data_IF_682881701001
#
_entry.id   IF_682881701001
#
_cell.length_a   1.000
_cell.length_b   1.000
_cell.length_c   1.000
_cell.angle_alpha   90.00
_cell.angle_beta   90.00
_cell.angle_gamma   90.00
#
_symmetry.space_group_name_H-M   'P 1'
#
loop_
_entity.id
_entity.type
_entity.pdbx_description
1 polymer ?
#
# COMPACT_ATOMS: atom_id res chain seq x y z
N UNK A 1 22.82 -32.24 -20.16
CA UNK A 1 22.73 -32.35 -18.40
C UNK A 1 21.60 -31.64 -17.66
N UNK A 2 21.02 -32.25 -17.25
CA UNK A 2 19.73 -31.96 -16.57
C UNK A 2 19.73 -30.81 -15.37
N UNK A 3 18.54 -30.88 -14.79
CA UNK A 3 18.60 -29.91 -13.49
C UNK A 3 19.19 -30.98 -12.63
N UNK A 4 19.51 -30.89 -11.14
CA UNK A 4 20.20 -31.74 -10.50
C UNK A 4 19.36 -31.32 -9.20
N UNK A 5 19.98 -32.27 -7.91
CA UNK A 5 19.37 -32.23 -6.20
C UNK A 5 19.33 -30.93 -6.03
N UNK A 6 20.11 -29.64 -6.52
CA UNK A 6 19.97 -28.23 -5.54
C UNK A 6 18.72 -27.65 -5.85
N UNK A 7 17.92 -27.69 -7.19
CA UNK A 7 17.38 -26.86 -8.16
C UNK A 7 16.08 -28.00 -7.28
N UNK A 8 15.93 -28.54 -6.80
CA UNK A 8 14.61 -29.11 -6.02
C UNK A 8 13.81 -28.36 -5.12
N UNK A 9 13.01 -28.11 -5.24
CA UNK A 9 11.80 -27.13 -4.61
C UNK A 9 11.72 -26.15 -5.12
N UNK A 10 12.61 -25.85 -6.73
CA UNK A 10 12.44 -24.72 -7.42
C UNK A 10 11.46 -24.88 -8.65
N UNK A 11 11.17 -23.00 -9.20
CA UNK A 11 10.25 -23.64 -10.51
C UNK A 11 11.00 -23.39 -11.59
N UNK A 12 10.85 -24.48 -12.49
CA UNK A 12 11.64 -24.48 -13.53
C UNK A 12 10.81 -24.57 -14.70
N UNK A 13 11.66 -24.27 -16.07
CA UNK A 13 11.01 -24.54 -17.35
C UNK A 13 12.28 -25.58 -18.00
N UNK A 14 11.71 -26.96 -18.11
CA UNK A 14 12.71 -27.15 -18.70
C UNK A 14 11.78 -28.16 -20.33
N UNK A 15 13.30 -27.78 -21.17
CA UNK A 15 12.66 -28.12 -22.74
C UNK A 15 13.46 -29.51 -22.98
N UNK A 16 12.35 -30.67 -23.92
CA UNK A 16 12.67 -31.75 -24.20
C UNK A 16 12.74 -32.53 -25.21
N UNK A 17 13.46 -33.34 -25.53
CA UNK A 17 13.63 -33.17 -26.89
C UNK A 17 12.38 -34.59 -27.04
N UNK A 18 11.62 -34.94 -27.98
CA UNK A 18 10.51 -35.98 -28.16
C UNK A 18 11.25 -36.95 -29.32
N UNK A 19 10.92 -38.05 -28.92
CA UNK A 19 11.77 -39.49 -29.91
C UNK A 19 11.30 -38.94 -31.43
N UNK A 20 10.11 -38.98 -31.26
CA UNK A 20 9.75 -38.71 -32.83
C UNK A 20 10.03 -37.32 -33.57
N UNK A 21 10.91 -36.34 -33.00
CA UNK A 21 11.07 -35.26 -33.80
C UNK A 21 10.78 -34.07 -32.88
N UNK A 22 11.02 -32.95 -32.82
CA UNK A 22 10.62 -32.12 -31.95
C UNK A 22 10.67 -31.48 -30.62
N UNK A 23 10.68 -31.10 -30.00
CA UNK A 23 10.28 -30.30 -28.43
C UNK A 23 9.17 -30.41 -27.86
N UNK A 24 9.35 -30.76 -26.26
CA UNK A 24 8.48 -29.92 -25.59
C UNK A 24 8.61 -29.52 -24.69
N UNK A 25 8.05 -28.17 -23.44
CA UNK A 25 8.46 -27.72 -22.91
C UNK A 25 7.46 -28.15 -21.53
N UNK A 26 8.36 -28.00 -20.08
CA UNK A 26 7.71 -28.48 -19.00
C UNK A 26 7.46 -27.43 -17.99
N UNK A 27 6.73 -27.18 -17.42
CA UNK A 27 6.68 -25.99 -16.25
C UNK A 27 6.33 -26.41 -15.18
N UNK A 28 6.75 -26.51 -13.81
CA UNK A 28 6.64 -26.44 -12.71
C UNK A 28 7.50 -26.25 -11.40
N UNK A 29 7.32 -27.07 -10.30
CA UNK A 29 8.14 -27.50 -9.01
C UNK A 29 8.72 -28.36 -9.36
N UNK A 30 10.68 -28.36 -9.02
CA UNK A 30 10.98 -29.97 -9.27
C UNK A 30 10.83 -30.59 -8.23
N UNK A 31 10.54 -31.77 -8.26
CA UNK A 31 10.33 -32.67 -7.39
C UNK A 31 11.31 -33.91 -7.23
N UNK A 32 12.32 -33.98 -8.07
CA UNK A 32 13.75 -34.47 -7.92
C UNK A 32 14.11 -34.25 -9.38
N UNK A 33 15.38 -34.67 -9.63
CA UNK A 33 16.19 -34.62 -10.91
C UNK A 33 15.29 -35.37 -12.01
N UNK A 34 14.32 -35.88 -12.16
CA UNK A 34 13.65 -36.50 -13.12
C UNK A 34 12.04 -36.15 -13.21
N UNK A 35 11.88 -35.11 -11.78
CA UNK A 35 10.03 -35.27 -11.99
C UNK A 35 10.03 -33.79 -11.46
N UNK A 36 8.73 -33.00 -12.05
CA UNK A 36 8.58 -32.03 -12.46
C UNK A 36 6.70 -31.55 -11.80
N UNK A 37 6.67 -31.14 -10.92
CA UNK A 37 4.89 -30.91 -10.74
C UNK A 37 4.86 -29.63 -11.22
N UNK A 38 3.53 -29.52 -11.76
CA UNK A 38 2.87 -29.07 -12.92
C UNK A 38 1.78 -28.08 -12.09
N UNK A 39 1.56 -26.59 -12.68
CA UNK A 39 0.27 -25.69 -11.57
C UNK A 39 -0.33 -26.41 -11.96
N UNK A 40 -1.69 -27.71 -12.17
CA UNK A 40 -2.24 -28.40 -11.81
C UNK A 40 -2.65 -29.51 -10.79
N UNK A 41 -1.25 -29.50 -10.05
CA UNK A 41 -0.88 -30.00 -9.56
C UNK A 41 -0.11 -32.15 -10.13
N UNK A 42 -1.02 -31.88 -11.39
CA UNK A 42 -0.22 -33.50 -11.92
C UNK A 42 1.66 -33.24 -11.84
N UNK A 43 1.87 -34.78 -11.63
CA UNK A 43 3.37 -34.94 -11.60
C UNK A 43 3.98 -34.95 -13.56
N UNK A 44 4.64 -34.73 -14.12
CA UNK A 44 5.58 -35.25 -14.94
C UNK A 44 6.50 -35.60 -14.82
N UNK A 45 6.91 -36.78 -15.22
CA UNK A 45 8.53 -37.57 -15.37
C UNK A 45 9.34 -37.12 -16.73
N UNK A 46 10.17 -36.88 -16.63
CA UNK A 46 11.17 -36.78 -17.49
C UNK A 46 12.80 -37.43 -17.77
N UNK A 47 12.90 -38.21 -18.80
CA UNK A 47 14.68 -38.69 -18.94
C UNK A 47 15.56 -37.58 -18.75
N UNK A 48 16.74 -37.81 -18.22
CA UNK A 48 17.78 -36.43 -18.14
C UNK A 48 18.12 -36.53 -18.91
N UNK A 49 18.28 -37.78 -20.42
CA UNK A 49 19.33 -37.54 -21.84
C UNK A 49 18.00 -36.62 -22.68
N UNK A 50 16.74 -36.74 -22.31
CA UNK A 50 15.85 -35.84 -23.26
C UNK A 50 16.20 -34.26 -22.81
N UNK A 51 16.81 -34.07 -21.85
CA UNK A 51 16.82 -32.34 -21.35
C UNK A 51 18.04 -31.65 -22.24
N UNK A 52 17.24 -30.51 -23.40
CA UNK A 52 18.10 -29.76 -24.60
C UNK A 52 18.44 -28.95 -23.68
N UNK A 53 17.90 -27.95 -22.88
CA UNK A 53 17.70 -27.30 -21.76
C UNK A 53 16.58 -26.68 -20.54
N UNK A 54 17.07 -25.82 -20.04
CA UNK A 54 16.53 -25.78 -18.57
C UNK A 54 17.05 -24.55 -17.83
N UNK A 55 15.96 -23.77 -17.32
CA UNK A 55 15.92 -22.81 -16.38
C UNK A 55 15.28 -22.68 -14.82
N UNK A 56 15.90 -22.32 -13.89
CA UNK A 56 15.18 -21.53 -12.74
C UNK A 56 14.34 -20.94 -13.07
N UNK A 57 13.02 -20.60 -13.21
CA UNK A 57 12.13 -19.24 -12.83
C UNK A 57 11.87 -18.93 -11.57
N UNK A 58 13.07 -17.59 -12.18
CA UNK A 58 12.79 -17.11 -10.68
C UNK A 58 11.11 -16.06 -10.71
N UNK A 59 10.56 -16.24 -9.65
CA UNK A 59 9.43 -15.68 -9.39
C UNK A 59 9.91 -14.04 -9.68
N UNK A 60 9.40 -13.21 -10.40
CA UNK A 60 9.16 -11.46 -11.12
C UNK A 60 9.25 -11.32 -9.65
N UNK A 61 10.35 -10.22 -9.56
CA UNK A 61 10.17 -9.13 -8.28
C UNK A 61 9.29 -9.02 -7.97
N UNK A 62 8.53 -8.59 -6.48
CA UNK A 62 7.65 -8.35 -5.76
C UNK A 62 7.55 -7.06 -5.76
N UNK A 63 7.71 -5.89 -6.69
CA UNK A 63 7.83 -4.50 -6.96
C UNK A 63 6.50 -4.02 -6.29
N UNK A 64 6.76 -2.72 -5.78
CA UNK A 64 5.72 -2.05 -5.34
C UNK A 64 5.10 -1.49 -6.29
N UNK A 65 5.41 -0.95 -7.33
CA UNK A 65 4.48 -0.61 -8.25
C UNK A 65 4.08 -1.33 -9.91
N UNK A 66 4.33 -3.15 -9.58
CA UNK A 66 4.35 -3.77 -11.05
C UNK A 66 4.03 -5.42 -10.75
N UNK A 67 3.60 -5.92 -11.92
CA UNK A 67 3.24 -7.53 -11.18
C UNK A 67 2.42 -8.05 -11.31
N UNK A 68 0.92 -7.50 -10.95
CA UNK A 68 -0.29 -7.70 -11.20
C UNK A 68 -1.13 -6.70 -11.78
N UNK A 69 -2.32 -7.11 -12.63
CA UNK A 69 -3.09 -6.37 -13.20
C UNK A 69 -3.55 -4.92 -12.10
N UNK A 70 -3.98 -4.11 -13.33
CA UNK A 70 -4.25 -2.55 -12.23
C UNK A 70 -4.57 -2.63 -11.49
N UNK A 71 -6.12 -2.82 -11.44
CA UNK A 71 -7.02 -3.11 -10.72
C UNK A 71 -7.23 -4.35 -8.98
N UNK A 72 -6.02 -5.28 -9.29
CA UNK A 72 -5.72 -6.11 -8.46
C UNK A 72 -4.96 -5.40 -7.41
N UNK A 73 -3.58 -4.36 -8.22
CA UNK A 73 -2.82 -4.03 -7.48
C UNK A 73 -3.59 -2.42 -6.42
N UNK A 74 -4.40 -2.39 -7.41
CA UNK A 74 -5.04 -0.82 -6.54
C UNK A 74 -5.54 -1.45 -4.99
N UNK A 75 -6.52 -2.32 -5.12
CA UNK A 75 -6.92 -3.41 -4.50
C UNK A 75 -5.88 -3.79 -3.01
N UNK A 76 -4.89 -4.22 -3.43
CA UNK A 76 -4.09 -4.60 -2.47
C UNK A 76 -3.15 -3.57 -1.52
N UNK A 77 -2.86 -2.33 -2.56
CA UNK A 77 -2.06 -0.88 -1.68
C UNK A 77 -3.08 -0.39 -1.12
N UNK A 78 -4.73 -0.53 -1.28
CA UNK A 78 -5.42 0.13 -0.47
C UNK A 78 -6.03 -0.46 0.89
N UNK A 79 -5.85 -1.62 0.75
CA UNK A 79 -6.07 -3.03 2.00
C UNK A 79 -4.63 -2.40 3.01
N UNK A 80 -3.63 -2.44 2.21
CA UNK A 80 -2.52 -2.15 2.85
C UNK A 80 -2.27 -0.74 3.40
N UNK A 81 -2.98 0.34 2.57
CA UNK A 81 -3.08 1.48 3.45
C UNK A 81 -4.15 1.92 4.08
N UNK A 82 -5.42 1.37 4.22
CA UNK A 82 -6.52 0.68 5.49
C UNK A 82 -5.63 0.33 6.58
N UNK A 83 -5.05 -0.77 6.49
CA UNK A 83 -4.75 -1.79 7.38
C UNK A 83 -3.48 -0.90 8.51
N UNK A 84 -2.57 0.19 8.29
CA UNK A 84 -1.41 1.11 8.37
C UNK A 84 -2.23 2.04 8.66
N UNK A 85 -3.97 2.22 8.90
CA UNK A 85 -4.74 3.66 9.07
C UNK A 85 -6.41 2.94 9.29
N UNK A 86 -5.93 1.69 10.50
CA UNK A 86 -7.43 1.32 10.85
C UNK A 86 -8.68 2.36 11.33
N UNK A 87 -9.64 2.05 10.95
CA UNK A 87 -10.52 2.74 11.68
C UNK A 87 -11.18 2.30 13.23
N UNK A 88 -11.76 3.01 13.87
CA UNK A 88 -11.98 2.44 15.34
C UNK A 88 -13.21 1.36 15.25
N UNK A 89 -14.15 2.01 14.59
CA UNK A 89 -14.98 1.10 14.01
C UNK A 89 -15.45 0.56 12.66
N UNK A 90 -16.15 -0.74 12.42
CA UNK A 90 -16.13 -0.90 10.95
C UNK A 90 -17.73 -1.59 10.94
N UNK A 91 -18.06 -1.44 9.91
CA UNK A 91 -19.48 -2.04 8.81
C UNK A 91 -18.90 -2.73 7.97
N UNK A 92 -20.09 -3.56 6.92
CA UNK A 92 -19.63 -4.13 5.44
C UNK A 92 -20.90 -3.85 5.04
N UNK A 93 -21.26 -3.77 4.11
CA UNK A 93 -21.94 -4.05 2.80
C UNK A 93 -21.76 -4.25 1.78
N UNK A 94 -21.92 -5.92 1.56
CA UNK A 94 -21.59 -6.96 0.67
C UNK A 94 -19.71 -6.62 0.88
N UNK A 95 -18.81 -5.90 -0.12
CA UNK A 95 -17.02 -5.94 0.05
C UNK A 95 -17.21 -4.39 0.10
N UNK A 96 -18.12 -3.62 0.27
CA UNK A 96 -18.36 -2.45 0.89
C UNK A 96 -17.25 -2.38 2.23
N UNK A 97 -16.52 -1.43 3.04
CA UNK A 97 -15.75 -1.38 4.18
C UNK A 97 -16.58 0.06 4.80
N UNK A 98 -17.68 0.25 5.78
CA UNK A 98 -17.47 1.08 6.04
C UNK A 98 -16.75 1.73 7.48
N UNK A 99 -16.60 2.93 7.63
CA UNK A 99 -15.25 3.04 8.66
C UNK A 99 -15.60 4.30 9.22
N UNK A 100 -15.71 3.93 10.42
CA UNK A 100 -16.03 5.37 11.75
C UNK A 100 -14.94 5.60 12.69
N UNK A 101 -14.86 6.57 13.03
CA UNK A 101 -13.92 7.07 13.81
C UNK A 101 -14.35 8.39 14.81
N UNK A 102 -14.93 9.50 14.27
CA UNK A 102 -15.05 10.29 15.09
C UNK A 102 -14.89 11.93 14.78
N UNK A 103 -13.64 11.47 14.42
CA UNK A 103 -12.63 12.70 14.63
C UNK A 103 -12.17 12.97 13.63
N UNK A 104 -10.95 13.70 13.25
CA UNK A 104 -10.29 14.37 12.11
C UNK A 104 -9.58 13.52 11.31
N UNK A 105 -10.85 12.79 10.23
CA UNK A 105 -9.59 11.80 9.27
C UNK A 105 -10.67 11.08 8.07
N UNK A 106 -10.63 11.94 6.84
CA UNK A 106 -11.51 10.93 6.30
C UNK A 106 -10.93 9.30 5.50
N UNK A 107 -9.39 9.31 5.85
CA UNK A 107 -9.10 8.13 5.83
C UNK A 107 -9.85 6.91 6.99
N UNK A 108 -10.01 7.12 7.59
CA UNK A 108 -11.35 6.44 9.02
C UNK A 108 -12.57 6.58 8.91
N UNK A 109 -13.11 7.84 8.18
CA UNK A 109 -14.58 8.01 8.33
C UNK A 109 -15.02 7.94 6.80
N UNK A 110 -14.58 6.90 6.31
CA UNK A 110 -15.44 6.84 4.89
C UNK A 110 -15.35 5.50 4.03
N UNK A 111 -16.40 4.93 3.38
CA UNK A 111 -16.73 3.58 2.23
C UNK A 111 -15.23 3.86 1.85
N UNK A 112 -14.84 2.24 2.05
CA UNK A 112 -13.75 1.67 0.60
C UNK A 112 -14.34 0.77 -0.12
N UNK A 113 -14.47 0.81 -1.30
CA UNK A 113 -14.98 -0.23 -2.15
C UNK A 113 -13.94 -1.42 -2.22
N UNK A 114 -13.97 -2.91 -1.64
CA UNK A 114 -12.91 -3.86 -1.51
C UNK A 114 -12.82 -4.69 -2.97
N UNK A 115 -14.62 -5.23 -2.97
CA UNK A 115 -14.86 -6.35 -4.17
C UNK A 115 -14.76 -5.54 -6.01
N UNK A 116 -14.99 -6.47 -6.31
CA UNK A 116 -14.95 -6.40 -7.51
C UNK A 116 -15.52 -4.92 -8.74
N UNK A 117 -15.04 -4.09 -9.68
CA UNK A 117 -15.61 -3.30 -10.15
C UNK A 117 -16.80 -4.24 -11.25
N UNK A 118 -17.89 -2.86 -11.31
CA UNK A 118 -17.81 -1.45 -11.59
C UNK A 118 -17.92 -0.95 -9.97
N UNK A 119 -18.61 -1.19 -9.23
CA UNK A 119 -19.38 -1.09 -8.05
C UNK A 119 -18.75 -0.87 -6.84
N UNK A 120 -17.49 -2.02 -6.70
CA UNK A 120 -17.19 -2.95 -5.13
C UNK A 120 -17.91 -3.75 -4.71
N UNK A 121 -19.37 -4.36 -5.37
CA UNK A 121 -19.71 -5.42 -4.79
C UNK A 121 -20.62 -5.00 -3.34
N UNK A 122 -21.55 -4.31 -3.79
CA UNK A 122 -22.28 -4.04 -2.58
C UNK A 122 -23.26 -5.35 -1.99
N UNK A 123 -23.29 -6.02 -3.12
CA UNK A 123 -24.26 -7.48 -2.45
C UNK A 123 -25.79 -7.15 -2.94
N UNK A 124 -25.95 -6.15 -2.86
CA UNK A 124 -27.75 -5.63 -2.90
C UNK A 124 -27.47 -4.27 -4.15
N UNK A 125 -28.74 -3.99 -4.88
CA UNK A 125 -29.00 -2.63 -5.28
C UNK A 125 -28.32 -1.55 -4.85
N UNK A 126 -27.45 -0.89 -5.92
CA UNK A 126 -26.62 0.22 -5.88
C UNK A 126 -27.29 1.26 -5.02
N UNK A 127 -28.56 1.91 -5.26
CA UNK A 127 -29.13 3.37 -4.38
C UNK A 127 -29.25 2.43 -3.32
N UNK A 128 -29.75 1.26 -2.67
CA UNK A 128 -30.28 0.56 -1.85
C UNK A 128 -28.99 0.86 -0.89
N UNK A 129 -27.80 0.51 -1.58
CA UNK A 129 -26.64 0.79 -0.81
C UNK A 129 -26.21 1.65 -0.71
N UNK A 130 -26.36 3.06 -1.35
CA UNK A 130 -25.58 4.30 -0.99
C UNK A 130 -26.77 4.16 0.12
N UNK A 131 -27.64 4.27 -0.09
CA UNK A 131 -29.12 4.93 0.97
C UNK A 131 -28.75 4.14 2.76
N UNK A 132 -28.12 2.81 2.60
CA UNK A 132 -27.78 2.69 3.89
C UNK A 132 -26.65 3.05 4.01
N UNK A 133 -25.27 3.54 3.24
CA UNK A 133 -24.51 3.97 4.10
C UNK A 133 -24.38 5.63 4.54
N UNK A 134 -25.69 6.39 3.73
CA UNK A 134 -25.76 7.45 4.43
C UNK A 134 -26.61 7.40 5.99
N UNK A 135 -27.12 6.13 6.04
CA UNK A 135 -27.92 6.02 7.24
C UNK A 135 -27.44 5.46 8.26
N UNK A 136 -25.83 4.78 7.66
CA UNK A 136 -24.44 4.32 8.76
C UNK A 136 -24.49 5.41 9.28
N UNK A 137 -23.87 6.49 8.22
CA UNK A 137 -22.86 7.57 8.29
C UNK A 137 -23.64 8.73 9.77
N UNK A 138 -25.29 8.80 9.28
CA UNK A 138 -25.96 9.31 10.17
C UNK A 138 -26.24 9.46 11.61
N UNK A 139 -25.97 7.98 11.72
CA UNK A 139 -26.38 7.17 13.14
C UNK A 139 -25.09 7.22 13.96
N UNK A 140 -23.78 7.36 13.70
CA UNK A 140 -22.52 7.78 13.50
C UNK A 140 -22.32 9.33 13.97
N UNK A 141 -23.37 10.19 13.65
CA UNK A 141 -23.04 11.88 13.39
C UNK A 141 -21.34 12.47 12.65
N UNK A 142 -21.74 12.12 11.70
CA UNK A 142 -20.55 11.81 10.35
C UNK A 142 -21.22 11.95 8.95
N UNK A 143 -20.70 12.74 7.82
CA UNK A 143 -21.13 13.05 7.52
C UNK A 143 -21.11 11.58 6.03
N UNK A 144 -21.80 11.57 5.52
CA UNK A 144 -21.33 9.83 4.24
C UNK A 144 -19.87 10.64 2.93
N UNK A 145 -19.09 9.62 3.28
CA UNK A 145 -18.27 9.95 2.58
C UNK A 145 -17.80 9.14 1.73
N UNK A 146 -17.57 9.05 0.18
CA UNK A 146 -17.27 7.68 -0.51
C UNK A 146 -15.42 7.84 -0.78
N UNK A 147 -14.59 6.82 -0.40
CA UNK A 147 -13.19 6.56 -0.39
C UNK A 147 -13.10 5.78 -1.92
N UNK A 148 -12.91 6.52 -3.55
CA UNK A 148 -13.13 5.89 -4.61
C UNK A 148 -12.04 5.59 -5.23
N UNK A 149 -10.87 4.90 -4.96
CA UNK A 149 -9.83 4.27 -5.69
C UNK A 149 -10.16 4.62 -7.52
N UNK A 150 -8.96 5.37 -7.96
CA UNK A 150 -9.48 5.21 -9.70
C UNK A 150 -8.17 4.79 -10.16
N UNK A 151 -8.52 4.26 -11.72
CA UNK A 151 -10.07 3.96 -12.30
C UNK A 151 -10.53 3.19 -12.18
N UNK A 152 -10.39 2.26 -11.08
CA UNK A 152 -11.11 0.86 -10.75
C UNK A 152 -12.42 1.25 -10.77
N UNK A 153 -13.29 2.08 -9.96
CA UNK A 153 -14.32 2.22 -9.55
C UNK A 153 -15.08 3.47 -10.20
N UNK A 154 -14.65 4.36 -11.37
CA UNK A 154 -15.11 5.46 -12.06
C UNK A 154 -16.47 4.81 -12.33
N UNK A 155 -17.29 3.98 -12.64
CA UNK A 155 -18.60 4.34 -12.85
C UNK A 155 -19.00 4.48 -11.09
N UNK A 156 -18.64 4.23 -10.32
CA UNK A 156 -19.14 4.33 -8.94
C UNK A 156 -19.20 5.83 -8.00
N UNK A 157 -17.90 6.62 -9.12
CA UNK A 157 -17.21 7.91 -8.81
C UNK A 157 -18.49 8.68 -9.75
N UNK A 158 -19.02 8.38 -11.24
CA UNK A 158 -19.99 8.99 -12.21
C UNK A 158 -21.25 8.97 -11.80
N UNK A 159 -21.88 8.04 -10.79
CA UNK A 159 -22.62 7.82 -10.24
C UNK A 159 -23.44 9.04 -9.13
N UNK A 160 -22.21 8.70 -8.55
CA UNK A 160 -22.19 9.17 -7.06
C UNK A 160 -22.30 11.33 -7.10
N UNK A 161 -21.80 11.29 -8.66
CA UNK A 161 -21.60 12.68 -8.61
C UNK A 161 -22.83 13.31 -9.40
N UNK A 162 -23.50 12.33 -10.12
CA UNK A 162 -24.89 12.66 -10.72
C UNK A 162 -26.19 13.16 -9.62
N UNK A 163 -26.02 11.56 -8.83
CA UNK A 163 -26.72 11.84 -7.19
C UNK A 163 -26.04 13.22 -6.09
N UNK A 164 -25.39 14.01 -6.98
CA UNK A 164 -25.09 15.30 -6.59
C UNK A 164 -23.76 15.39 -5.14
N UNK A 165 -23.53 14.35 -5.18
CA UNK A 165 -22.06 14.02 -4.29
C UNK A 165 -21.01 15.06 -4.49
N UNK A 166 -20.38 15.75 -3.86
CA UNK A 166 -19.60 17.01 -3.51
C UNK A 166 -17.81 15.88 -3.79
N UNK A 167 -17.05 16.69 -4.53
CA UNK A 167 -15.81 16.33 -4.47
C UNK A 167 -15.11 17.09 -3.04
N UNK A 168 -14.92 16.47 -1.98
CA UNK A 168 -13.86 17.09 -0.97
C UNK A 168 -12.57 17.23 -1.51
N UNK A 169 -11.78 16.06 -2.08
CA UNK A 169 -10.22 16.26 -2.26
C UNK A 169 -10.24 14.93 -3.23
N UNK A 170 -9.32 15.28 -4.22
CA UNK A 170 -8.17 14.05 -4.52
C UNK A 170 -6.73 13.95 -4.13
N UNK A 171 -6.19 12.20 -4.21
CA UNK A 171 -5.15 11.92 -3.41
C UNK A 171 -4.57 11.66 -4.37
N UNK A 172 -3.11 11.31 -4.01
CA UNK A 172 -2.07 10.66 -5.23
C UNK A 172 -2.04 9.40 -4.11
N UNK A 173 -2.36 8.27 -4.79
CA UNK A 173 -1.04 7.16 -4.17
C UNK A 173 0.47 7.12 -4.74
N UNK A 174 1.21 7.30 -3.84
CA UNK A 174 2.93 7.08 -4.65
C UNK A 174 3.53 5.90 -3.76
N UNK A 175 3.99 5.57 -4.62
CA UNK A 175 4.93 3.86 -4.20
C UNK A 175 6.39 3.94 -4.95
N UNK A 176 7.13 3.37 -4.07
CA UNK A 176 8.21 2.96 -4.03
C UNK A 176 8.53 1.83 -3.58
N UNK A 177 9.49 0.85 -4.04
CA UNK A 177 10.65 -0.27 -3.67
C UNK A 177 11.79 0.31 -2.92
N UNK A 178 11.59 -0.10 -1.72
CA UNK A 178 12.67 0.39 -0.61
C UNK A 178 13.91 -0.12 -0.92
N UNK A 179 14.84 0.82 -0.84
CA UNK A 179 15.96 0.71 -1.31
C UNK A 179 17.08 0.37 -0.06
N UNK A 180 18.50 0.70 -0.30
CA UNK A 180 19.84 0.68 0.40
C UNK A 180 19.79 1.69 1.32
N UNK A 181 19.19 2.16 2.12
CA UNK A 181 19.35 3.53 3.20
C UNK A 181 20.48 3.70 3.91
N UNK A 182 21.31 4.16 3.64
CA UNK A 182 21.96 4.62 4.54
C UNK A 182 21.49 5.68 5.80
N UNK A 183 21.68 5.45 6.90
CA UNK A 183 21.01 6.51 7.70
C UNK A 183 21.77 8.11 7.56
N UNK A 184 20.91 9.12 7.48
CA UNK A 184 20.58 10.66 7.62
C UNK A 184 21.28 11.21 8.94
N UNK A 185 22.53 11.02 8.59
CA UNK A 185 23.59 12.30 9.48
C UNK A 185 23.87 13.13 9.46
N UNK A 186 23.58 14.33 10.42
CA UNK A 186 24.02 15.65 10.06
C UNK A 186 24.74 16.32 11.65
N UNK A 187 25.34 17.39 10.58
CA UNK A 187 26.73 18.16 12.06
C UNK A 187 25.59 18.95 12.88
N UNK A 188 23.95 18.75 12.87
CA UNK A 188 23.31 19.57 13.43
C UNK A 188 22.03 18.90 14.12
N UNK A 189 21.85 18.88 15.11
CA UNK A 189 20.60 18.14 15.66
C UNK A 189 20.47 16.31 15.63
N UNK A 190 20.03 15.57 16.03
CA UNK A 190 19.64 14.25 16.70
C UNK A 190 18.17 13.82 15.93
N UNK A 191 18.22 12.62 15.51
CA UNK A 191 17.33 11.90 14.83
C UNK A 191 16.79 10.59 16.27
N UNK A 192 15.89 10.68 16.45
CA UNK A 192 14.80 10.05 17.39
C UNK A 192 14.02 8.97 16.67
N UNK A 193 14.23 7.87 17.37
CA UNK A 193 12.67 7.02 16.21
C UNK A 193 12.30 5.79 17.36
N UNK A 194 11.00 6.56 18.11
CA UNK A 194 10.58 5.52 18.60
C UNK A 194 9.40 4.71 18.11
N UNK A 195 9.05 3.62 19.07
CA UNK A 195 7.69 2.50 18.22
C UNK A 195 6.15 3.01 19.09
N UNK A 196 6.02 4.65 19.95
CA UNK A 196 4.79 4.56 19.84
C UNK A 196 5.28 6.51 20.01
N UNK A 197 3.79 7.44 19.75
CA UNK A 197 4.49 8.48 19.53
C UNK A 197 3.84 9.21 20.91
N UNK A 198 4.80 10.12 21.40
CA UNK A 198 5.10 11.20 22.49
C UNK A 198 4.06 11.97 22.74
N UNK A 199 3.83 12.49 23.42
CA UNK A 199 2.91 13.49 23.40
C UNK A 199 3.02 14.99 22.97
N UNK A 200 4.53 15.29 22.94
CA UNK A 200 5.29 16.24 22.15
C UNK A 200 5.21 16.08 21.07
N UNK A 201 4.98 14.85 20.67
CA UNK A 201 5.38 14.41 19.04
C UNK A 201 3.86 14.66 18.14
N UNK A 202 2.95 14.23 19.06
CA UNK A 202 1.61 14.40 19.13
C UNK A 202 1.19 16.01 18.73
N UNK A 203 1.73 16.91 19.45
CA UNK A 203 1.21 18.16 19.68
C UNK A 203 2.01 18.81 18.63
N UNK A 204 3.39 18.85 18.56
CA UNK A 204 4.21 19.07 17.17
C UNK A 204 3.34 18.68 15.80
N UNK A 205 2.13 17.93 15.69
CA UNK A 205 1.92 17.55 14.42
C UNK A 205 0.09 17.84 14.42
N UNK A 206 -0.11 18.82 15.69
CA UNK A 206 -1.46 19.18 15.95
C UNK A 206 -2.41 17.97 15.72
N UNK A 207 -2.05 17.45 16.48
CA UNK A 207 -2.91 16.03 16.98
C UNK A 207 -4.40 15.97 17.23
N UNK A 208 -5.23 15.91 16.62
CA UNK A 208 -7.06 16.47 16.59
C UNK A 208 -7.56 14.77 17.00
N UNK A 209 -6.66 14.00 17.68
CA UNK A 209 -6.79 12.97 18.55
C UNK A 209 -7.14 11.78 17.54
N UNK A 210 -6.58 11.38 16.44
CA UNK A 210 -6.52 10.44 15.87
C UNK A 210 -4.89 9.50 16.53
N UNK A 211 -4.54 9.94 17.99
CA UNK A 211 -3.27 9.44 18.56
C UNK A 211 -4.32 7.64 18.57
N UNK A 212 -5.24 7.41 18.84
CA UNK A 212 -5.41 5.77 19.64
C UNK A 212 -5.85 5.21 18.21
N UNK A 213 -5.65 5.69 16.65
CA UNK A 213 -5.44 5.17 15.60
C UNK A 213 -4.13 4.99 15.10
N UNK A 214 -3.40 5.54 15.79
CA UNK A 214 -1.68 4.84 14.95
C UNK A 214 -0.92 4.29 16.22
N UNK A 215 -2.08 4.57 17.47
CA UNK A 215 -1.23 3.58 18.34
C UNK A 215 -1.57 2.13 18.27
N UNK A 216 -2.97 1.84 17.51
CA UNK A 216 -3.32 0.86 17.20
C UNK A 216 -2.93 -0.72 16.33
N UNK A 217 -1.70 0.13 15.87
CA UNK A 217 -1.08 -0.41 14.86
C UNK A 217 0.67 -0.11 14.93
N UNK A 218 1.44 -1.36 14.66
CA UNK A 218 2.87 -0.83 14.56
C UNK A 218 3.17 0.05 13.77
N UNK A 219 3.99 1.02 14.42
CA UNK A 219 4.80 2.40 14.06
C UNK A 219 6.00 2.48 14.17
N UNK A 220 6.34 3.14 13.56
CA UNK A 220 8.10 3.97 13.85
C UNK A 220 7.75 5.64 14.13
N UNK A 221 8.13 6.03 14.83
CA UNK A 221 8.07 7.64 15.06
C UNK A 221 8.84 8.46 14.84
N UNK A 222 9.62 9.01 13.79
CA UNK A 222 10.71 10.05 13.97
C UNK A 222 10.38 11.08 14.11
N UNK A 223 11.55 12.12 15.01
CA UNK A 223 11.71 13.46 15.12
C UNK A 223 13.25 13.57 15.06
N UNK A 224 12.73 14.74 14.43
CA UNK A 224 14.34 15.73 14.23
C UNK A 224 14.74 16.60 15.85
N UNK A 225 15.36 16.56 16.56
CA UNK A 225 15.53 17.50 17.54
C UNK A 225 16.65 18.23 16.90
N UNK A 226 16.71 19.69 17.35
CA UNK A 226 17.88 20.63 17.25
C UNK A 226 17.81 21.73 18.19
N UNK A 227 18.95 21.57 18.98
CA UNK A 227 18.67 22.58 20.35
C UNK A 227 17.80 21.61 21.34
N UNK A 228 17.67 20.71 21.40
CA UNK A 228 16.32 19.93 22.49
C UNK A 228 15.12 20.31 21.83
N UNK A 229 14.73 21.21 20.71
CA UNK A 229 13.69 21.31 20.36
C UNK A 229 12.97 20.31 18.93
N UNK A 230 11.82 19.77 18.93
CA UNK A 230 11.54 19.40 17.91
C UNK A 230 11.19 20.06 16.41
N UNK A 231 11.87 20.02 15.44
CA UNK A 231 11.61 20.51 14.36
C UNK A 231 11.18 19.53 12.95
N UNK A 232 11.07 18.52 12.85
CA UNK A 232 10.61 17.88 12.22
C UNK A 232 10.22 16.17 12.81
N UNK A 233 8.74 15.37 11.81
CA UNK A 233 8.25 14.80 12.78
C UNK A 233 7.73 13.84 11.73
N UNK A 234 7.44 12.75 11.65
CA UNK A 234 7.16 11.29 10.42
C UNK A 234 6.40 10.08 11.37
N UNK A 235 5.67 9.47 10.61
CA UNK A 235 5.41 8.22 10.88
C UNK A 235 5.85 7.40 9.70
N UNK A 236 6.48 6.02 10.00
CA UNK A 236 6.37 4.90 9.42
C UNK A 236 5.13 3.64 9.74
N UNK A 237 3.91 3.53 9.39
CA UNK A 237 3.46 1.76 9.92
C UNK A 237 3.31 1.09 8.83
N UNK A 238 4.05 -0.67 9.40
CA UNK A 238 4.22 -1.51 9.00
C UNK A 238 2.68 -2.40 8.95
N UNK A 239 3.13 -3.04 7.76
CA UNK A 239 1.94 -3.95 7.53
C UNK A 239 2.17 -4.83 6.61
N UNK A 240 2.64 -6.04 7.07
CA UNK A 240 3.02 -7.18 5.95
C UNK A 240 5.04 -6.60 5.51
N UNK A 241 4.97 -6.30 4.06
CA UNK A 241 6.00 -5.88 3.36
C UNK A 241 5.98 -4.49 2.91
N UNK A 242 4.36 -3.86 3.54
CA UNK A 242 4.22 -2.50 2.71
C UNK A 242 4.73 -1.38 4.22
N UNK A 243 5.45 -0.42 4.14
CA UNK A 243 5.57 0.98 4.96
C UNK A 243 4.64 1.70 4.50
N UNK A 244 3.86 2.21 5.24
CA UNK A 244 2.62 3.60 5.04
C UNK A 244 3.52 4.79 5.63
N UNK A 245 3.92 5.59 4.66
CA UNK A 245 4.74 6.95 5.04
C UNK A 245 3.28 8.20 5.82
N UNK A 246 3.30 8.64 6.76
CA UNK A 246 2.45 9.21 6.92
C UNK A 246 2.53 10.73 7.96
N UNK A 247 2.03 11.63 8.58
CA UNK A 247 2.17 12.38 9.05
C UNK A 247 3.85 13.37 9.01
N UNK A 248 4.44 13.72 7.88
CA UNK A 248 5.77 14.03 7.45
C UNK A 248 5.63 15.84 7.30
N UNK A 249 6.43 16.17 8.02
CA UNK A 249 6.48 17.39 8.60
C UNK A 249 7.70 18.20 8.83
N UNK A 250 8.21 19.14 8.61
CA UNK A 250 8.94 20.09 8.93
C UNK A 250 9.02 21.35 9.49
N UNK A 251 9.26 21.64 9.92
CA UNK A 251 8.79 22.84 10.87
C UNK A 251 9.46 24.18 9.66
N UNK A 252 8.64 25.45 8.98
CA UNK A 252 8.94 26.32 8.24
C UNK A 252 10.68 26.97 8.56
N UNK A 253 10.81 27.28 9.38
CA UNK A 253 11.95 27.69 9.73
C UNK A 253 13.09 26.92 9.01
N UNK A 254 12.57 25.47 9.51
CA UNK A 254 14.07 25.04 9.06
C UNK A 254 13.84 23.66 7.96
N UNK A 255 12.89 24.41 6.75
CA UNK A 255 12.40 23.77 5.37
C UNK A 255 13.72 24.44 4.75
N UNK A 256 13.92 23.37 3.64
CA UNK A 256 14.80 23.91 2.52
C UNK A 256 16.38 23.46 3.15
N UNK A 257 16.46 22.64 3.42
CA UNK A 257 17.41 22.28 4.49
C UNK A 257 18.32 20.08 4.11
N UNK A 258 17.05 19.79 3.49
CA UNK A 258 17.02 18.53 3.21
C UNK A 258 16.60 18.16 4.62
N UNK A 259 15.61 18.51 4.77
CA UNK A 259 15.35 17.66 6.18
C UNK A 259 14.45 16.53 5.78
N UNK A 260 13.54 16.80 5.21
CA UNK A 260 12.35 15.99 4.97
C UNK A 260 12.97 14.92 3.72
N UNK A 261 13.66 15.02 3.36
CA UNK A 261 14.01 13.79 2.26
C UNK A 261 15.21 12.36 3.52
N UNK A 262 15.88 13.26 4.36
CA UNK A 262 16.28 12.55 5.43
C UNK A 262 15.04 12.18 6.23
N UNK A 263 14.46 12.36 6.51
CA UNK A 263 13.11 11.97 7.63
C UNK A 263 12.76 10.96 7.29
N UNK A 264 12.54 10.52 5.55
CA UNK A 264 12.10 9.90 4.52
C UNK A 264 12.86 8.48 4.25
N UNK A 265 14.05 9.31 4.69
CA UNK A 265 14.98 7.89 3.87
C UNK A 265 15.13 7.24 5.74
N UNK A 266 15.53 7.89 6.74
CA UNK A 266 15.89 7.33 7.99
C UNK A 266 14.23 6.84 8.32
N UNK A 267 12.91 7.34 8.37
CA UNK A 267 12.18 6.25 8.56
C UNK A 267 11.77 4.24 7.65
N UNK A 268 12.68 4.97 6.21
CA UNK A 268 12.71 3.79 5.03
C UNK A 268 13.63 3.17 5.53
N UNK A 269 14.77 3.36 6.30
CA UNK A 269 15.54 2.48 6.72
C UNK A 269 14.81 1.61 7.57
N UNK A 270 14.64 2.73 8.73
CA UNK A 270 14.13 1.28 10.22
C UNK A 270 12.70 0.52 9.31
N UNK A 271 12.02 0.91 8.97
CA UNK A 271 11.07 -0.41 8.16
C UNK A 271 11.26 -1.14 7.49
N UNK A 272 13.05 -0.83 6.69
CA UNK A 272 13.73 -2.24 5.99
C UNK A 272 13.95 -3.12 7.62
N UNK A 273 14.70 -2.68 8.23
CA UNK A 273 15.19 -3.37 9.42
C UNK A 273 13.68 -3.89 9.85
N UNK A 274 12.50 -3.58 10.02
CA UNK A 274 11.56 -4.68 10.50
C UNK A 274 10.52 -5.40 9.01
N UNK A 275 11.37 -5.51 8.35
CA UNK A 275 10.93 -6.41 7.02
C UNK A 275 10.45 -6.08 5.66
N UNK A 276 10.07 -4.64 5.83
CA UNK A 276 9.22 -4.30 4.77
C UNK A 276 10.05 -3.63 3.59
N UNK A 277 9.59 -3.88 2.57
CA UNK A 277 10.52 -3.97 1.08
C UNK A 277 9.53 -2.87 0.25
N UNK A 278 8.73 -2.70 0.67
CA UNK A 278 7.75 -1.41 -0.45
C UNK A 278 7.40 -0.54 0.91
N UNK A 279 6.90 0.83 0.12
CA UNK A 279 6.70 2.06 0.68
C UNK A 279 5.32 2.34 0.21
N UNK A 280 4.63 3.26 0.66
CA UNK A 280 3.12 4.01 -0.06
C UNK A 280 2.90 5.26 0.87
N UNK A 281 2.64 6.44 0.37
CA UNK A 281 2.20 7.30 0.75
C UNK A 281 0.67 7.68 0.27
N UNK A 282 0.24 8.62 0.67
CA UNK A 282 -1.34 9.35 0.50
C UNK A 282 -1.04 11.09 0.39
N UNK A 283 -0.80 11.53 -0.61
CA UNK A 283 -0.89 12.78 -0.81
C UNK A 283 -1.82 13.67 -1.81
N UNK A 284 -2.60 14.64 -0.91
CA UNK A 284 -3.00 15.91 -1.81
C UNK A 284 -2.89 16.14 -3.49
N UNK A 285 -3.65 15.76 -4.18
CA UNK A 285 -3.02 16.36 -5.21
C UNK A 285 -2.41 18.09 -5.93
N UNK A 286 -2.80 18.69 -4.95
CA UNK A 286 -2.46 20.23 -5.07
C UNK A 286 -1.26 19.98 -4.11
N UNK A 287 -0.56 19.40 -3.48
CA UNK A 287 0.49 19.49 -3.04
C UNK A 287 2.21 18.71 -3.57
N UNK A 288 2.05 20.28 -5.00
CA UNK A 288 3.43 19.64 -5.63
C UNK A 288 4.81 19.88 -5.12
N UNK A 289 4.59 20.72 -4.00
CA UNK A 289 6.33 20.43 -3.01
C UNK A 289 6.21 18.97 -2.54
N UNK A 290 5.19 18.12 -1.77
CA UNK A 290 5.45 17.25 -1.18
C UNK A 290 5.64 16.11 -2.02
N UNK A 291 5.08 16.23 -3.42
CA UNK A 291 4.81 14.90 -4.67
C UNK A 291 6.31 15.37 -5.49
N UNK A 292 6.98 16.37 -5.65
CA UNK A 292 8.70 16.75 -6.31
C UNK A 292 9.53 16.28 -5.36
N UNK A 293 9.23 16.06 -4.08
CA UNK A 293 10.12 15.50 -2.91
C UNK A 293 10.31 13.97 -3.26
N UNK A 294 8.71 13.31 -3.24
CA UNK A 294 8.46 12.13 -3.11
C UNK A 294 8.85 11.59 -4.54
N UNK A 295 8.77 12.19 -5.75
CA UNK A 295 9.54 11.53 -6.95
C UNK A 295 11.27 11.68 -6.54
N UNK A 296 11.83 12.94 -6.74
CA UNK A 296 13.49 12.61 -6.05
C UNK A 296 13.93 11.45 -5.18
N UNK A 297 12.92 11.08 -4.45
CA UNK A 297 12.86 9.60 -3.22
C UNK A 297 12.66 8.32 -3.92
N UNK A 298 12.41 8.48 -5.29
CA UNK A 298 11.55 7.29 -6.27
C UNK A 298 10.54 7.19 -5.75
N UNK A 299 9.61 7.27 -5.13
CA UNK A 299 8.04 7.27 -5.54
C UNK A 299 7.77 7.65 -6.52
N UNK A 300 7.11 6.78 -6.94
CA UNK A 300 6.02 7.32 -8.52
C UNK A 300 4.47 7.26 -8.26
N UNK A 301 3.77 7.78 -9.13
CA UNK A 301 2.08 7.67 -8.78
C UNK A 301 1.29 6.61 -9.16
N UNK A 302 1.51 5.78 -8.51
CA UNK A 302 0.33 4.45 -8.99
C UNK A 302 -0.86 4.60 -9.49
N UNK A 303 -1.67 5.32 -8.65
CA UNK A 303 -3.10 5.83 -8.98
C UNK A 303 -3.27 6.55 -7.98
N UNK A 304 -4.53 7.43 -8.40
CA UNK A 304 -5.51 8.04 -7.67
C UNK A 304 -6.59 7.56 -6.76
N UNK A 305 -7.38 8.61 -5.88
CA UNK A 305 -8.66 8.25 -5.48
C UNK A 305 -9.10 9.49 -4.60
N UNK A 306 -10.44 9.53 -4.94
CA UNK A 306 -11.49 10.84 -4.60
C UNK A 306 -12.14 10.77 -3.40
N UNK A 307 -12.11 11.69 -2.54
CA UNK A 307 -13.10 11.58 -1.67
C UNK A 307 -14.24 11.98 -1.84
N UNK A 308 -15.53 11.45 -2.46
CA UNK A 308 -16.82 12.40 -2.45
C UNK A 308 -17.14 12.17 -1.21
N UNK A 309 -18.50 13.31 -0.97
CA UNK A 309 -18.80 13.62 0.26
C UNK A 309 -20.30 13.83 -0.01
N UNK A 310 -21.24 13.54 1.15
CA UNK A 310 -22.71 13.53 0.90
C UNK A 310 -23.15 14.78 1.14
N UNK A 311 -23.58 16.06 0.29
CA UNK A 311 -24.25 17.53 0.97
C UNK A 311 -25.61 16.75 1.46
N UNK A 312 -25.79 17.17 2.71
CA UNK A 312 -27.57 16.52 3.48
C UNK A 312 -28.04 18.22 3.15
N UNK A 313 -29.20 18.15 2.26
CA UNK A 313 -29.81 18.98 2.30
C UNK A 313 -30.84 20.21 3.39
#
# INVERSE_FOLDING_TARGET
MGPSVHEVGQRLTIRLRIPEGGFRDLVGILESETSIRRRDGSLSEFLPEDVVVWRVIEPPKDRAGHGAPLSLRIRDIEAAANATWPALETAQIGDWLLRASGKFTLRANSVLPLGPPPYGNPGIDIHEGISRVIDFYSAHNLPAVFHIPLPTYGQLEELLREEGWVEKVTVLVMVADIGDFQEAQRATGKWEIESSPTEEWLNFHNDHGVAQIMKSVPARYAGLRINGVLVAGGRAAIHEKWCALSRLYVHPDFRRQGIAKELVQNLLKDAKDLGATKSLLQVDESNLEAISLYEKLGFAVHHSYVYLIHQPE
#
